data_IF_610258975752
#
_entry.id   IF_610258975752
#
_cell.length_a   1.000
_cell.length_b   1.000
_cell.length_c   1.000
_cell.angle_alpha   90.00
_cell.angle_beta   90.00
_cell.angle_gamma   90.00
#
_symmetry.space_group_name_H-M   'P 1'
#
loop_
_entity.id
_entity.type
_entity.pdbx_description
1 polymer ?
#
# COMPACT_ATOMS: atom_id res chain seq x y z
N UNK A 1 -6.95 -6.75 21.52
CA UNK A 1 -7.10 -5.34 21.17
C UNK A 1 -7.32 -4.78 20.05
N UNK A 2 -6.74 -5.02 18.85
CA UNK A 2 -6.57 -4.73 17.38
C UNK A 2 -8.30 -4.88 16.48
N UNK A 3 -8.99 -5.94 17.06
CA UNK A 3 -10.39 -6.02 16.42
C UNK A 3 -11.18 -5.09 17.01
N UNK A 4 -11.00 -4.51 18.37
CA UNK A 4 -12.10 -3.59 19.31
C UNK A 4 -12.01 -2.57 18.36
N UNK A 5 -10.75 -2.41 17.93
CA UNK A 5 -10.37 -0.78 17.30
C UNK A 5 -11.30 -0.70 15.87
N UNK A 6 -10.86 -2.16 14.86
CA UNK A 6 -11.50 -2.05 13.82
C UNK A 6 -12.95 -1.86 13.74
N UNK A 7 -13.82 -2.34 14.53
CA UNK A 7 -15.03 -2.88 15.09
C UNK A 7 -15.98 -1.09 15.01
N UNK A 8 -14.99 -0.73 15.96
CA UNK A 8 -15.09 0.97 16.30
C UNK A 8 -14.83 2.42 15.53
N UNK A 9 -14.34 1.72 14.64
CA UNK A 9 -13.93 2.30 12.76
C UNK A 9 -14.51 2.31 11.89
N UNK A 10 -15.45 1.12 12.12
CA UNK A 10 -16.55 0.49 10.93
C UNK A 10 -17.92 0.92 11.33
N UNK A 11 -17.65 1.21 12.91
CA UNK A 11 -19.34 1.68 13.11
C UNK A 11 -19.15 3.06 13.03
N UNK A 12 -18.07 4.35 13.13
CA UNK A 12 -17.76 5.52 12.54
C UNK A 12 -17.67 5.58 11.30
N UNK A 13 -18.40 4.61 10.01
CA UNK A 13 -17.83 4.82 8.88
C UNK A 13 -16.59 5.04 8.60
N UNK A 14 -15.49 4.26 9.16
CA UNK A 14 -14.43 5.16 8.74
C UNK A 14 -13.37 3.87 8.13
N UNK A 15 -13.89 2.83 8.27
CA UNK A 15 -13.49 1.60 7.52
C UNK A 15 -14.70 1.36 6.25
N UNK A 16 -13.65 0.40 5.26
CA UNK A 16 -14.64 0.05 4.21
C UNK A 16 -15.11 -0.93 4.98
N UNK A 17 -16.65 -0.96 4.57
CA UNK A 17 -17.60 -2.27 5.26
C UNK A 17 -17.17 -3.55 4.60
N UNK A 18 -16.51 -3.45 3.39
CA UNK A 18 -16.58 -4.92 3.25
C UNK A 18 -14.55 -5.22 3.07
N UNK A 19 -14.08 -4.40 2.64
CA UNK A 19 -12.88 -4.53 2.33
C UNK A 19 -11.54 -4.34 3.66
N UNK A 20 -12.09 -3.65 4.72
CA UNK A 20 -11.62 -3.98 5.73
C UNK A 20 -10.98 -5.19 6.66
N UNK A 21 -11.31 -6.05 5.60
CA UNK A 21 -10.68 -7.55 6.16
C UNK A 21 -9.32 -7.87 5.05
N UNK A 22 -8.76 -6.83 4.44
CA UNK A 22 -7.90 -6.72 3.37
C UNK A 22 -6.63 -6.52 4.23
N UNK A 23 -7.06 -5.78 5.70
CA UNK A 23 -6.00 -5.48 7.11
C UNK A 23 -5.50 -6.83 7.83
N UNK A 24 -6.19 -7.97 7.38
CA UNK A 24 -6.02 -8.87 8.24
C UNK A 24 -5.39 -10.37 7.64
N UNK A 25 -6.38 -10.57 6.89
CA UNK A 25 -6.82 -11.66 6.07
C UNK A 25 -6.02 -11.41 4.38
N UNK A 26 -4.62 -10.94 3.99
CA UNK A 26 -3.88 -10.83 3.10
C UNK A 26 -4.01 -11.97 1.97
N UNK A 27 -3.93 -13.33 2.25
CA UNK A 27 -4.37 -14.23 1.65
C UNK A 27 -5.87 -14.48 0.81
N UNK A 28 -7.09 -13.63 1.43
CA UNK A 28 -8.16 -14.00 0.66
C UNK A 28 -8.24 -13.28 -0.77
N UNK A 29 -7.92 -12.79 -1.22
CA UNK A 29 -7.31 -11.77 -2.55
C UNK A 29 -6.95 -12.32 -3.31
N UNK A 30 -7.10 -12.69 -4.71
CA UNK A 30 -6.90 -13.44 -6.16
C UNK A 30 -5.56 -12.15 -6.68
N UNK A 31 -4.75 -12.69 -6.27
CA UNK A 31 -3.75 -11.79 -6.67
C UNK A 31 -3.02 -12.07 -8.77
N UNK A 32 -3.21 -10.96 -9.78
CA UNK A 32 -3.01 -11.67 -10.92
C UNK A 32 -2.04 -10.59 -11.04
N UNK A 33 -0.70 -11.37 -10.99
CA UNK A 33 0.37 -10.24 -12.03
C UNK A 33 0.65 -11.66 -12.91
N UNK A 34 1.12 -9.96 -13.74
CA UNK A 34 1.34 -10.44 -15.47
C UNK A 34 2.52 -11.61 -15.34
N UNK A 35 2.78 -12.54 -15.96
CA UNK A 35 3.95 -13.14 -16.07
C UNK A 35 5.07 -12.00 -16.65
N UNK A 36 6.42 -12.13 -16.25
CA UNK A 36 7.71 -11.47 -16.35
C UNK A 36 7.25 -9.91 -16.43
N UNK A 37 6.57 -8.89 -15.75
CA UNK A 37 6.28 -8.18 -15.21
C UNK A 37 6.91 -7.65 -13.74
N UNK A 38 7.58 -6.49 -13.78
CA UNK A 38 8.14 -5.73 -12.58
C UNK A 38 6.98 -5.07 -12.11
N UNK A 39 6.73 -5.12 -10.50
CA UNK A 39 5.73 -4.78 -9.24
C UNK A 39 6.77 -3.57 -8.30
N UNK A 40 5.66 -2.53 -8.73
CA UNK A 40 6.08 -1.65 -7.87
C UNK A 40 5.42 -1.38 -7.15
N UNK A 41 5.92 -1.50 -5.84
CA UNK A 41 4.65 -1.18 -4.83
C UNK A 41 4.74 0.25 -3.89
N UNK A 42 3.66 0.94 -4.19
CA UNK A 42 3.62 2.29 -3.38
C UNK A 42 2.80 2.15 -2.51
N UNK A 43 3.09 2.86 -1.28
CA UNK A 43 2.06 2.85 0.43
C UNK A 43 2.46 4.38 0.73
N UNK A 44 0.59 4.74 0.21
CA UNK A 44 0.26 5.98 0.49
C UNK A 44 -1.02 6.12 1.31
N UNK A 45 -0.78 6.22 2.36
CA UNK A 45 -1.44 5.92 4.00
C UNK A 45 -2.80 6.71 3.57
N UNK A 46 -2.54 8.20 3.04
CA UNK A 46 -3.67 9.24 2.85
C UNK A 46 -3.66 9.85 1.60
N UNK A 47 -5.42 10.46 1.84
CA UNK A 47 -5.27 11.42 0.25
C UNK A 47 -4.30 12.44 -0.39
N UNK A 48 -3.63 12.52 0.39
CA UNK A 48 -2.64 14.17 0.22
C UNK A 48 -1.58 12.96 -0.13
N UNK A 49 -1.02 12.03 0.19
CA UNK A 49 0.16 10.73 -0.11
C UNK A 49 -0.72 10.58 -1.22
N UNK A 50 -1.34 9.99 -2.01
CA UNK A 50 -1.88 8.87 -2.80
C UNK A 50 -2.15 10.30 -4.17
N UNK A 51 -2.62 11.61 -3.86
CA UNK A 51 -2.76 12.53 -4.41
C UNK A 51 -0.84 12.94 -5.34
N UNK A 52 0.12 12.46 -4.23
CA UNK A 52 1.06 13.15 -4.46
C UNK A 52 2.26 12.48 -5.48
N UNK A 53 1.66 11.15 -5.77
CA UNK A 53 2.39 9.93 -6.69
C UNK A 53 1.62 9.57 -7.57
N UNK A 54 0.39 10.35 -8.12
CA UNK A 54 -0.20 10.17 -9.48
C UNK A 54 0.69 10.93 -10.64
N UNK A 55 1.82 11.59 -10.37
CA UNK A 55 2.20 12.39 -11.44
C UNK A 55 3.43 10.98 -11.69
N UNK A 56 3.86 10.48 -11.01
CA UNK A 56 4.71 9.51 -11.10
C UNK A 56 4.21 8.07 -11.70
N UNK A 57 3.05 7.65 -11.13
CA UNK A 57 2.64 6.16 -11.65
C UNK A 57 1.85 6.53 -13.40
N UNK A 58 1.38 7.95 -13.43
CA UNK A 58 1.10 8.16 -14.95
C UNK A 58 2.25 7.91 -15.66
N UNK A 59 3.11 8.75 -15.40
CA UNK A 59 4.72 9.04 -16.49
C UNK A 59 5.06 7.34 -15.85
N UNK A 60 5.24 6.57 -15.18
CA UNK A 60 5.93 5.59 -15.29
C UNK A 60 4.98 4.52 -15.86
N UNK A 61 3.56 4.61 -15.25
CA UNK A 61 2.59 3.77 -16.82
C UNK A 61 3.04 3.71 -18.15
N UNK A 62 3.82 4.61 -18.89
CA UNK A 62 4.13 4.69 -19.96
C UNK A 62 4.92 3.28 -20.78
N UNK A 63 5.36 3.08 -19.10
CA UNK A 63 6.14 1.89 -19.88
C UNK A 63 6.51 0.42 -19.29
N UNK A 64 6.04 -0.18 -20.41
CA UNK A 64 5.93 -2.07 -20.83
C UNK A 64 6.28 -2.50 -19.57
N UNK A 65 5.76 -3.32 -19.22
CA UNK A 65 6.12 -4.71 -18.44
C UNK A 65 6.30 -4.05 -16.55
N UNK A 66 5.55 -3.41 -16.28
CA UNK A 66 5.51 -2.30 -15.07
C UNK A 66 3.90 -2.63 -14.74
N UNK A 67 3.91 -2.90 -13.25
CA UNK A 67 2.64 -3.23 -12.67
C UNK A 67 3.15 -2.35 -11.48
N UNK A 68 1.98 -1.40 -11.33
CA UNK A 68 1.57 -1.40 -9.71
C UNK A 68 0.68 -1.89 -8.63
N UNK A 69 1.51 -2.06 -7.11
CA UNK A 69 0.46 -2.30 -6.15
C UNK A 69 0.68 -1.13 -5.26
N UNK A 70 -0.56 -0.39 -5.12
CA UNK A 70 -1.11 0.61 -4.55
C UNK A 70 -1.50 0.22 -2.97
N UNK A 71 -0.99 0.77 -2.17
CA UNK A 71 -1.37 0.13 -0.81
C UNK A 71 -1.90 1.46 0.35
N UNK A 72 -3.35 1.50 0.30
CA UNK A 72 -3.83 2.44 1.22
C UNK A 72 -4.27 2.60 3.09
N UNK A 73 -4.53 3.47 3.49
CA UNK A 73 -4.91 3.22 5.23
C UNK A 73 -6.54 3.39 5.37
N UNK A 74 -7.01 4.62 4.73
CA UNK A 74 -8.21 5.38 4.70
C UNK A 74 -9.49 4.96 3.76
N UNK A 75 -10.43 4.74 4.39
CA UNK A 75 -11.90 4.74 3.31
C UNK A 75 -11.37 5.68 2.32
N UNK A 76 -11.39 7.06 2.44
CA UNK A 76 -11.10 7.87 1.64
C UNK A 76 -10.29 7.69 0.66
N UNK A 77 -9.03 7.24 1.23
CA UNK A 77 -7.75 7.20 0.18
C UNK A 77 -8.29 6.08 -0.65
N UNK A 78 -9.20 5.01 -0.18
CA UNK A 78 -9.35 3.82 -1.18
C UNK A 78 -10.20 4.34 -2.44
N UNK A 79 -11.16 5.37 -1.83
CA UNK A 79 -12.34 6.05 -2.59
C UNK A 79 -11.64 6.58 -4.12
N UNK A 80 -10.51 7.45 -3.54
CA UNK A 80 -9.88 8.41 -4.57
C UNK A 80 -9.18 7.49 -5.48
N UNK A 81 -8.78 6.45 -4.86
CA UNK A 81 -8.17 5.10 -5.79
C UNK A 81 -9.02 5.16 -6.65
N UNK A 82 -10.07 4.46 -6.13
CA UNK A 82 -11.27 3.83 -6.95
C UNK A 82 -11.81 5.29 -8.16
N UNK A 83 -12.02 6.66 -8.02
CA UNK A 83 -12.16 7.40 -8.46
C UNK A 83 -10.74 7.85 -9.65
N UNK A 84 -9.64 7.45 -9.20
CA UNK A 84 -8.71 7.93 -10.55
C UNK A 84 -8.12 6.86 -11.23
N UNK A 85 -7.77 5.54 -10.39
CA UNK A 85 -7.03 4.65 -10.95
C UNK A 85 -7.53 3.33 -11.45
N UNK A 86 -8.41 2.99 -10.79
CA UNK A 86 -9.69 1.62 -10.93
C UNK A 86 -9.74 1.50 -12.12
N UNK A 87 -9.45 1.99 -13.39
CA UNK A 87 -10.07 1.75 -14.71
C UNK A 87 -8.44 1.36 -14.90
N UNK A 88 -7.26 1.29 -14.83
CA UNK A 88 -5.90 1.09 -15.46
C UNK A 88 -5.65 -0.54 -15.06
N UNK A 89 -5.83 -1.35 -15.75
CA UNK A 89 -5.34 -2.61 -15.66
C UNK A 89 -4.30 -3.28 -15.08
N UNK A 90 -3.14 -2.68 -14.78
CA UNK A 90 -2.07 -2.97 -14.59
C UNK A 90 -1.39 -2.34 -12.98
N UNK A 91 -2.62 -1.75 -12.39
CA UNK A 91 -2.72 -0.60 -11.37
C UNK A 91 -3.33 -1.89 -10.11
N UNK A 92 -3.04 -2.62 -8.85
CA UNK A 92 -3.70 -2.99 -8.02
C UNK A 92 -3.92 -2.28 -6.63
N UNK A 93 -4.76 -2.45 -6.07
CA UNK A 93 -4.77 -1.35 -4.87
C UNK A 93 -5.74 -2.33 -3.77
N UNK A 94 -4.61 -2.54 -2.39
CA UNK A 94 -5.08 -2.90 -1.43
C UNK A 94 -5.14 -1.84 0.13
N UNK A 95 -5.83 -2.14 0.90
CA UNK A 95 -5.60 -1.73 2.04
C UNK A 95 -4.33 -2.06 2.91
N UNK A 96 -3.70 -1.56 3.29
CA UNK A 96 -2.13 -1.84 4.03
C UNK A 96 -2.72 -2.45 5.22
N UNK A 97 -1.71 -4.11 4.97
CA UNK A 97 -2.10 -4.82 6.41
C UNK A 97 -1.78 -4.12 7.65
N UNK A 98 -2.23 -4.43 8.52
CA UNK A 98 -1.68 -4.12 10.07
C UNK A 98 -0.19 -4.39 10.05
N UNK A 99 0.58 -3.62 11.04
CA UNK A 99 2.37 -3.89 10.73
C UNK A 99 2.62 -4.87 12.28
N UNK A 100 2.20 -5.55 11.62
CA UNK A 100 2.42 -7.22 12.49
C UNK A 100 3.62 -8.20 11.66
N UNK A 101 4.13 -8.80 12.05
CA UNK A 101 5.20 -9.46 11.71
C UNK A 101 4.62 -10.61 10.72
N UNK A 102 3.57 -11.72 11.01
CA UNK A 102 2.83 -12.28 10.49
C UNK A 102 2.40 -11.69 9.08
N UNK A 103 1.79 -10.86 9.13
CA UNK A 103 0.50 -10.26 8.42
C UNK A 103 1.84 -9.77 7.11
N UNK A 104 2.40 -8.81 7.26
CA UNK A 104 3.53 -8.45 6.72
C UNK A 104 4.50 -9.27 5.91
N UNK A 105 4.42 -10.33 6.40
CA UNK A 105 5.89 -11.41 6.23
C UNK A 105 4.64 -11.47 4.74
N UNK A 106 3.46 -11.95 4.95
CA UNK A 106 2.45 -13.04 4.31
C UNK A 106 2.44 -12.01 3.27
N UNK A 107 1.72 -10.60 3.35
CA UNK A 107 1.88 -9.29 2.36
C UNK A 107 3.03 -9.83 0.90
N UNK A 108 4.23 -9.39 1.65
CA UNK A 108 5.15 -9.61 0.86
C UNK A 108 5.27 -10.45 0.21
N UNK A 109 5.45 -11.73 0.68
CA UNK A 109 5.37 -13.10 0.32
C UNK A 109 4.82 -13.37 -1.23
N UNK A 110 3.13 -12.82 -0.85
CA UNK A 110 1.98 -13.10 -2.20
C UNK A 110 2.70 -12.12 -3.16
N UNK A 111 2.94 -10.94 -3.16
CA UNK A 111 2.90 -9.88 -4.01
C UNK A 111 3.95 -9.87 -4.50
N UNK A 112 4.95 -10.18 -3.65
CA UNK A 112 6.75 -10.02 -4.38
C UNK A 112 7.21 -8.87 -4.84
N UNK A 113 7.29 -7.84 -4.28
CA UNK A 113 7.60 -6.77 -4.97
C UNK A 113 8.67 -6.61 -5.70
N UNK A 114 9.33 -5.91 -6.73
CA UNK A 114 10.29 -5.21 -6.93
C UNK A 114 11.11 -4.47 -6.50
N UNK A 115 10.41 -3.70 -6.24
CA UNK A 115 10.83 -2.12 -5.43
C UNK A 115 9.36 -1.74 -4.50
N UNK A 116 9.70 -1.15 -3.11
CA UNK A 116 8.66 -0.59 -2.46
C UNK A 116 8.82 1.29 -2.47
N UNK A 117 8.04 1.82 -2.56
CA UNK A 117 8.03 3.11 -1.86
C UNK A 117 7.06 3.38 -1.03
N UNK A 118 7.79 4.16 0.25
CA UNK A 118 7.07 4.40 1.17
C UNK A 118 6.62 6.68 1.42
N UNK A 119 5.65 6.68 1.41
CA UNK A 119 5.29 8.23 0.67
C UNK A 119 5.05 8.64 2.01
N UNK A 120 5.94 9.95 2.32
CA UNK A 120 5.60 10.85 3.28
C UNK A 120 7.01 10.27 4.71
N UNK A 121 5.59 10.36 6.06
CA UNK A 121 6.74 9.70 7.06
C UNK A 121 6.01 8.12 7.11
N UNK A 122 5.61 7.41 6.22
CA UNK A 122 4.56 6.00 6.58
C UNK A 122 6.21 5.24 6.88
N UNK A 123 6.73 5.08 8.34
CA UNK A 123 7.59 4.18 8.56
C UNK A 123 7.09 3.13 8.97
N UNK A 124 7.00 1.95 8.88
CA UNK A 124 6.07 0.54 9.26
C UNK A 124 7.11 -0.32 9.95
N UNK A 125 7.66 -0.68 10.95
CA UNK A 125 8.98 -1.06 11.34
C UNK A 125 8.76 -2.60 11.24
N UNK A 126 7.56 -3.28 11.19
CA UNK A 126 8.02 -4.84 10.92
C UNK A 126 8.13 -4.88 8.98
N UNK A 127 7.05 -3.77 8.24
CA UNK A 127 7.80 -3.85 6.98
C UNK A 127 8.83 -3.95 6.24
N UNK A 128 9.72 -2.55 6.90
CA UNK A 128 10.89 -1.92 7.04
C UNK A 128 12.13 -3.11 7.01
N UNK A 129 11.62 -4.02 8.09
CA UNK A 129 12.55 -5.12 8.25
C UNK A 129 12.35 -6.55 7.24
N UNK A 130 10.54 -6.39 7.06
CA UNK A 130 10.95 -7.61 5.99
C UNK A 130 11.15 -7.12 5.04
N UNK A 131 11.54 -6.19 4.21
CA UNK A 131 11.81 -5.62 2.88
C UNK A 131 13.39 -6.04 3.29
N UNK A 132 13.86 -5.57 4.08
CA UNK A 132 15.53 -5.31 4.33
C UNK A 132 15.68 -7.42 4.27
N UNK A 133 14.77 -8.23 4.89
CA UNK A 133 15.29 -9.78 5.12
C UNK A 133 15.32 -10.49 3.52
N UNK A 134 14.65 -9.56 3.24
CA UNK A 134 14.28 -10.47 1.81
C UNK A 134 14.48 -9.80 0.48
N UNK A 135 15.42 -8.70 1.22
CA UNK A 135 16.58 -8.53 -0.01
C UNK A 135 15.57 -7.32 -0.73
N UNK A 136 14.50 -6.31 -0.90
CA UNK A 136 13.41 -5.76 -1.24
C UNK A 136 14.24 -4.31 -1.59
N UNK A 137 14.48 -3.70 -2.54
CA UNK A 137 14.64 -2.19 -2.41
C UNK A 137 13.79 -1.38 -1.83
N UNK A 138 13.91 -0.71 -1.29
CA UNK A 138 12.88 0.44 -0.44
C UNK A 138 13.28 1.43 -0.71
N UNK A 139 12.83 2.96 -0.87
CA UNK A 139 12.74 4.40 -0.23
C UNK A 139 11.79 4.92 -0.05
N UNK A 140 12.06 5.82 0.90
CA UNK A 140 10.90 7.21 1.68
C UNK A 140 11.23 8.17 0.11
N UNK A 141 9.87 8.20 -0.18
CA UNK A 141 9.47 9.60 -1.14
C UNK A 141 8.62 10.63 -0.24
N UNK A 142 9.27 11.99 -0.60
CA UNK A 142 8.42 13.09 -0.16
C UNK A 142 8.42 13.34 1.32
N UNK A 143 9.63 12.69 1.83
CA UNK A 143 9.83 12.76 3.25
C UNK A 143 9.89 14.17 3.84
N UNK A 144 9.30 14.61 4.74
CA UNK A 144 9.08 16.09 5.66
C UNK A 144 9.97 15.89 6.50
N UNK A 145 10.90 16.64 6.98
CA UNK A 145 11.98 17.15 8.09
C UNK A 145 11.22 17.95 8.93
N UNK A 146 10.77 18.10 9.54
CA UNK A 146 10.50 19.38 10.79
C UNK A 146 11.43 19.25 12.02
N UNK A 147 11.33 20.94 12.57
CA UNK A 147 12.50 21.11 13.44
C UNK A 147 12.02 20.77 14.32
N UNK A 148 11.22 19.78 14.90
CA UNK A 148 10.49 18.88 16.20
C UNK A 148 11.09 17.97 16.41
N UNK A 149 11.65 17.19 15.04
CA UNK A 149 11.79 16.08 14.95
C UNK A 149 13.14 15.84 15.30
N UNK A 150 14.07 17.03 16.13
CA UNK A 150 15.33 16.44 16.70
C UNK A 150 15.24 17.03 18.24
#
# INVERSE_FOLDING_TARGET
MCERVEIFRKVKKKEDAVRYKEKIFSSSFNIIKKKNSKLIWFHAASVGELNSILPIINELNQKKNIEFLITTVTLSSGNLFKSKLESINNIHHRYFPIDVDFLIKNFVNMWKPDAVFLVDSEIWPNLVMTLHKNKIPFSIINARITEKTF
#
